data_IF_848055308975
#
_entry.id   IF_848055308975
#
_cell.length_a   1.000
_cell.length_b   1.000
_cell.length_c   1.000
_cell.angle_alpha   90.00
_cell.angle_beta   90.00
_cell.angle_gamma   90.00
#
_symmetry.space_group_name_H-M   'P 1'
#
loop_
_entity.id
_entity.type
_entity.pdbx_description
1 polymer ?
#
# COMPACT_ATOMS: atom_id res chain seq x y z
N UNK A 1 56.66 23.39 9.97
CA UNK A 1 56.49 22.34 9.91
C UNK A 1 56.29 21.14 8.52
N UNK A 2 57.31 20.46 8.06
CA UNK A 2 57.37 19.65 6.56
C UNK A 2 56.95 17.94 6.53
N UNK A 3 55.74 17.94 6.07
CA UNK A 3 55.05 16.09 6.25
C UNK A 3 56.59 15.77 5.57
N UNK A 4 56.34 14.49 6.32
CA UNK A 4 57.94 13.69 5.69
C UNK A 4 57.11 13.52 4.15
N UNK A 5 57.74 13.16 3.06
CA UNK A 5 57.32 12.26 1.81
C UNK A 5 56.59 11.09 2.09
N UNK A 6 57.03 9.79 3.11
CA UNK A 6 56.61 8.77 3.24
C UNK A 6 54.91 9.08 3.51
N UNK A 7 54.39 10.23 4.44
CA UNK A 7 53.00 10.61 4.90
C UNK A 7 52.28 11.00 3.84
N UNK A 8 52.36 11.59 2.69
CA UNK A 8 51.83 11.85 1.45
C UNK A 8 51.97 10.74 0.82
N UNK A 9 52.69 9.50 0.74
CA UNK A 9 52.59 8.30 -0.24
C UNK A 9 51.22 7.27 0.39
N UNK A 10 51.19 7.66 1.63
CA UNK A 10 50.21 6.70 2.51
C UNK A 10 49.20 7.23 2.70
N UNK A 11 48.34 8.87 2.02
CA UNK A 11 47.40 9.39 1.58
C UNK A 11 46.89 9.28 0.84
N UNK A 12 47.86 9.61 -0.22
CA UNK A 12 47.53 8.94 -1.84
C UNK A 12 47.00 7.91 -2.00
N UNK A 13 47.36 6.80 -1.21
CA UNK A 13 47.08 5.29 -1.10
C UNK A 13 45.68 5.03 -0.95
N UNK A 14 45.04 5.62 0.29
CA UNK A 14 44.13 5.69 0.90
C UNK A 14 43.04 6.53 0.16
N UNK A 15 42.84 7.56 -0.97
CA UNK A 15 41.98 7.71 -1.57
C UNK A 15 41.51 7.38 -2.92
N UNK A 16 42.51 6.00 -3.14
CA UNK A 16 42.11 5.76 -4.22
C UNK A 16 41.19 4.41 -4.35
N UNK A 17 41.06 3.96 -3.09
CA UNK A 17 40.25 2.75 -2.84
C UNK A 17 38.90 2.93 -2.55
N UNK A 18 37.71 4.11 -2.81
CA UNK A 18 36.83 3.90 -2.37
C UNK A 18 35.70 4.29 -4.06
N UNK A 19 36.14 4.36 -5.18
CA UNK A 19 35.69 4.42 -6.27
C UNK A 19 35.93 2.81 -7.20
N UNK A 20 34.84 1.96 -6.88
CA UNK A 20 34.68 0.68 -7.52
C UNK A 20 33.72 -0.69 -6.81
N UNK A 21 32.79 0.29 -6.03
CA UNK A 21 31.78 -0.45 -5.65
C UNK A 21 30.35 -0.50 -7.40
N UNK A 22 31.27 -1.13 -8.00
CA UNK A 22 30.14 -1.51 -9.28
C UNK A 22 29.08 -2.01 -8.53
N UNK A 23 27.96 -1.51 -8.38
CA UNK A 23 26.65 -2.37 -7.62
C UNK A 23 26.33 -3.31 -9.08
N UNK A 24 27.01 -4.79 -8.96
CA UNK A 24 26.71 -5.73 -10.05
C UNK A 24 25.15 -5.88 -9.96
N UNK A 25 24.49 -5.78 -11.39
CA UNK A 25 22.86 -5.87 -11.09
C UNK A 25 22.69 -7.56 -10.87
N UNK A 26 21.60 -7.61 -9.96
CA UNK A 26 21.84 -9.57 -9.51
C UNK A 26 20.75 -9.90 -10.97
N UNK A 27 21.68 -10.53 -10.96
CA UNK A 27 21.08 -11.63 -12.40
C UNK A 27 20.30 -13.18 -11.60
N UNK A 28 19.17 -13.06 -12.10
CA UNK A 28 17.88 -13.75 -11.51
C UNK A 28 17.86 -14.93 -12.69
N UNK A 29 18.47 -14.85 -13.43
CA UNK A 29 18.57 -15.86 -14.86
C UNK A 29 18.94 -17.08 -14.38
N UNK A 30 18.70 -18.48 -15.21
CA UNK A 30 19.62 -19.35 -15.10
C UNK A 30 20.29 -19.64 -16.43
N UNK A 31 19.47 -18.83 -17.14
CA UNK A 31 19.95 -18.82 -18.51
C UNK A 31 21.22 -17.74 -18.86
N UNK A 32 22.09 -18.23 -19.51
CA UNK A 32 23.29 -17.76 -20.17
C UNK A 32 23.46 -15.97 -20.66
N UNK A 33 22.73 -15.46 -20.03
CA UNK A 33 23.07 -13.72 -20.57
C UNK A 33 23.98 -12.63 -20.41
N UNK A 34 24.31 -12.12 -20.87
CA UNK A 34 25.18 -11.06 -21.23
C UNK A 34 24.82 -10.09 -20.45
N UNK A 35 25.01 -9.25 -19.39
CA UNK A 35 24.35 -7.92 -18.58
C UNK A 35 25.05 -6.58 -19.17
N UNK A 36 23.65 -5.82 -19.80
CA UNK A 36 23.92 -4.68 -20.69
C UNK A 36 23.18 -3.42 -20.12
N UNK A 37 23.24 -2.79 -18.53
CA UNK A 37 22.27 -1.98 -17.87
C UNK A 37 21.82 -0.80 -18.62
N UNK A 38 20.77 -0.35 -18.72
CA UNK A 38 20.44 0.62 -18.82
C UNK A 38 20.53 1.88 -18.08
N UNK A 39 19.99 2.93 -17.94
CA UNK A 39 20.08 3.78 -16.94
C UNK A 39 18.36 4.06 -16.74
N UNK A 40 17.61 3.96 -17.84
CA UNK A 40 16.24 4.20 -18.11
C UNK A 40 15.08 3.22 -17.37
N UNK A 41 15.12 3.32 -16.17
CA UNK A 41 14.03 2.77 -15.05
C UNK A 41 13.87 4.02 -14.36
N UNK A 42 12.47 2.84 -13.69
CA UNK A 42 12.12 3.84 -11.75
C UNK A 42 11.89 2.43 -11.34
N UNK A 43 11.58 3.08 -9.82
CA UNK A 43 11.19 2.16 -8.93
C UNK A 43 9.89 1.74 -9.17
N UNK A 44 9.04 0.33 -8.44
CA UNK A 44 7.65 0.45 -8.41
C UNK A 44 6.85 1.73 -7.98
N UNK A 45 5.79 1.99 -8.59
CA UNK A 45 4.97 3.01 -8.26
C UNK A 45 3.48 2.45 -7.83
N UNK A 46 3.24 2.47 -6.59
CA UNK A 46 1.53 2.17 -6.31
C UNK A 46 0.68 3.02 -6.65
N UNK A 47 -0.09 2.45 -6.99
CA UNK A 47 -1.49 2.87 -8.12
C UNK A 47 -2.44 2.75 -7.05
N UNK A 48 -2.12 2.11 -6.09
CA UNK A 48 -3.70 2.01 -5.16
C UNK A 48 -3.05 2.34 -3.45
N UNK A 49 -4.28 2.53 -2.96
CA UNK A 49 -3.91 1.85 -1.42
C UNK A 49 -5.16 1.20 -0.85
N UNK A 50 -4.79 0.18 -0.25
CA UNK A 50 -6.04 -1.02 0.57
C UNK A 50 -5.96 -0.53 1.99
N UNK A 51 -7.33 -0.33 2.47
CA UNK A 51 -7.60 0.32 4.00
C UNK A 51 -7.98 -1.37 4.33
N UNK A 52 -7.45 -1.28 5.70
CA UNK A 52 -7.89 -2.32 6.64
C UNK A 52 -7.93 -2.46 8.33
N UNK A 53 -8.53 -2.97 9.02
CA UNK A 53 -8.69 -2.93 10.58
C UNK A 53 -7.81 -4.28 10.59
N UNK A 54 -7.03 -3.96 12.31
CA UNK A 54 -6.27 -5.25 12.56
C UNK A 54 -7.20 -6.61 12.99
N UNK A 55 -8.11 -6.17 13.46
CA UNK A 55 -9.42 -6.98 14.41
C UNK A 55 -8.54 -7.13 15.29
N UNK A 56 -7.78 -6.81 16.13
CA UNK A 56 -6.77 -6.42 17.43
C UNK A 56 -7.60 -5.52 18.15
N UNK A 57 -7.54 -5.80 19.55
CA UNK A 57 -7.36 -5.02 20.49
C UNK A 57 -7.04 -4.20 20.87
N UNK A 58 -5.70 -3.99 20.62
CA UNK A 58 -4.25 -3.16 20.60
C UNK A 58 -3.41 -3.54 19.51
N UNK A 59 -2.63 -2.07 19.45
CA UNK A 59 -1.78 -2.20 18.04
C UNK A 59 -0.51 -3.10 18.42
N UNK A 60 -0.12 -3.51 19.49
CA UNK A 60 0.90 -4.25 20.35
C UNK A 60 0.99 -6.12 19.45
N UNK A 61 -0.30 -6.10 19.47
CA UNK A 61 -0.76 -7.18 18.91
C UNK A 61 -0.75 -7.62 17.47
N UNK A 62 -0.99 -6.26 16.92
CA UNK A 62 -0.86 -6.42 15.17
C UNK A 62 0.23 -6.11 14.63
N UNK A 63 1.28 -5.48 15.75
CA UNK A 63 2.49 -5.10 15.45
C UNK A 63 3.45 -6.52 15.44
N UNK A 64 3.16 -7.34 16.42
CA UNK A 64 3.35 -8.82 16.61
C UNK A 64 3.49 -9.98 15.32
N UNK A 65 2.09 -9.47 15.20
CA UNK A 65 1.54 -10.52 13.59
C UNK A 65 2.29 -9.87 12.60
N UNK A 66 1.97 -8.29 12.35
CA UNK A 66 2.46 -8.18 10.82
C UNK A 66 4.20 -8.07 10.90
N UNK A 67 4.85 -8.23 11.55
CA UNK A 67 6.47 -8.53 11.67
C UNK A 67 6.59 -9.79 11.90
N UNK A 68 5.86 -11.03 12.60
CA UNK A 68 6.56 -12.40 12.83
C UNK A 68 6.35 -13.12 11.45
N UNK A 69 7.74 -13.08 11.34
CA UNK A 69 7.99 -14.27 9.92
C UNK A 69 6.97 -15.21 9.75
N UNK A 70 6.59 -16.08 10.36
CA UNK A 70 5.59 -17.24 10.59
C UNK A 70 4.04 -16.47 10.08
N UNK A 71 3.80 -15.62 10.26
CA UNK A 71 2.15 -15.09 10.37
C UNK A 71 1.92 -14.71 8.43
N UNK A 72 3.18 -14.48 7.89
CA UNK A 72 3.15 -14.50 6.56
C UNK A 72 2.20 -13.81 5.81
N UNK A 73 1.75 -12.68 6.60
CA UNK A 73 1.49 -11.19 6.33
C UNK A 73 2.12 -9.91 6.68
N UNK A 74 2.14 -8.83 6.37
CA UNK A 74 2.79 -7.28 6.70
C UNK A 74 2.00 -6.34 6.08
N UNK A 75 2.25 -5.25 5.85
CA UNK A 75 1.61 -3.64 5.82
C UNK A 75 2.55 -3.05 5.59
N UNK A 76 2.32 -1.92 4.65
CA UNK A 76 3.43 -0.93 4.50
C UNK A 76 3.46 -0.12 5.84
N UNK A 77 1.84 0.39 6.58
CA UNK A 77 1.71 1.37 7.43
C UNK A 77 0.86 0.68 8.50
N UNK A 78 1.19 0.84 9.36
CA UNK A 78 -0.38 0.79 11.13
C UNK A 78 -0.48 1.88 11.75
N UNK A 79 -1.80 2.54 11.71
CA UNK A 79 -2.18 3.96 12.50
C UNK A 79 -2.74 3.15 13.59
N UNK A 80 -2.03 3.49 14.81
CA UNK A 80 -2.67 3.21 15.96
C UNK A 80 -3.70 4.12 16.57
N UNK A 81 -4.82 3.62 17.46
CA UNK A 81 -5.73 4.08 18.16
C UNK A 81 -5.51 5.52 18.76
N UNK A 82 -4.37 5.95 19.15
CA UNK A 82 -4.23 7.09 19.77
C UNK A 82 -2.84 7.81 18.76
N UNK A 83 -3.40 7.62 17.38
CA UNK A 83 -2.72 8.77 16.20
C UNK A 83 -0.81 8.18 16.09
N UNK A 84 -0.59 7.15 16.56
CA UNK A 84 0.71 6.72 16.40
C UNK A 84 0.77 5.98 15.13
N UNK A 85 1.58 6.66 14.48
CA UNK A 85 1.81 6.11 12.51
C UNK A 85 2.57 4.83 12.64
N UNK A 86 2.81 3.96 12.55
CA UNK A 86 4.58 2.55 12.34
C UNK A 86 4.55 2.58 11.06
N UNK A 87 5.59 2.79 10.42
CA UNK A 87 6.06 2.31 9.34
C UNK A 87 6.86 1.28 8.96
N UNK A 88 5.92 0.02 8.45
CA UNK A 88 6.94 -1.31 8.84
C UNK A 88 7.45 -1.54 7.50
N UNK A 89 6.86 -1.56 6.06
CA UNK A 89 7.35 -2.28 4.68
C UNK A 89 7.73 -0.82 4.32
N UNK A 90 9.25 -0.92 3.34
CA UNK A 90 9.03 0.22 2.37
C UNK A 90 8.03 0.51 1.43
N UNK A 91 7.58 1.43 1.16
CA UNK A 91 6.75 1.45 -0.16
C UNK A 91 6.79 1.12 -1.14
N UNK A 92 8.05 1.10 -1.43
CA UNK A 92 8.71 0.23 -3.01
C UNK A 92 8.94 -1.00 -3.15
N UNK A 93 8.80 -1.93 -1.64
CA UNK A 93 8.70 -2.93 -1.49
C UNK A 93 7.25 -3.72 -1.52
N UNK A 94 7.15 -4.76 -2.00
CA UNK A 94 5.78 -5.52 -1.77
C UNK A 94 5.56 -6.11 -0.20
N UNK A 95 4.61 -5.63 0.37
CA UNK A 95 4.04 -6.36 1.73
C UNK A 95 2.75 -7.05 1.11
N UNK A 96 2.44 -7.82 2.14
CA UNK A 96 1.54 -8.93 1.95
C UNK A 96 0.37 -8.61 2.84
N UNK A 97 -0.70 -8.07 2.22
CA UNK A 97 -2.22 -7.65 3.16
C UNK A 97 -2.96 -8.06 2.41
N UNK A 98 -3.50 -8.25 0.75
CA UNK A 98 -4.63 -8.35 0.18
C UNK A 98 -4.91 -9.52 0.05
N UNK A 99 -3.74 -10.82 -0.42
CA UNK A 99 -3.98 -12.24 -0.63
C UNK A 99 -4.69 -12.13 -1.93
N UNK A 100 -5.37 -13.31 -2.28
CA UNK A 100 -6.25 -13.14 -3.89
C UNK A 100 -7.25 -12.02 -3.19
N UNK A 101 -6.96 -11.19 -4.82
CA UNK A 101 -7.78 -10.38 -4.98
C UNK A 101 -8.52 -9.64 -6.40
N UNK A 102 -9.35 -8.88 -6.63
CA UNK A 102 -9.91 -8.58 -7.79
C UNK A 102 -10.14 -7.12 -7.86
N UNK A 103 -9.83 -6.37 -8.64
CA UNK A 103 -10.34 -4.63 -8.84
C UNK A 103 -9.78 -4.06 -10.21
N UNK A 104 -11.18 -4.58 -11.15
CA UNK A 104 -10.95 -4.00 -12.39
C UNK A 104 -10.01 -5.24 -13.24
N UNK A 105 -9.82 -6.33 -12.65
CA UNK A 105 -9.11 -7.36 -13.31
C UNK A 105 -8.51 -8.07 -12.21
N UNK A 106 -7.82 -9.39 -12.84
CA UNK A 106 -6.85 -10.30 -11.80
C UNK A 106 -5.78 -9.27 -11.75
N UNK A 107 -5.79 -8.16 -10.64
CA UNK A 107 -4.32 -7.91 -11.06
C UNK A 107 -3.93 -8.24 -9.03
N UNK A 108 -2.38 -8.31 -9.13
CA UNK A 108 -1.47 -8.46 -7.80
C UNK A 108 -1.59 -7.34 -7.10
N UNK A 109 -2.78 -7.00 -6.08
CA UNK A 109 -3.04 -6.12 -5.55
C UNK A 109 -1.47 -5.86 -4.56
N UNK A 110 -1.01 -6.92 -3.63
CA UNK A 110 0.35 -6.36 -3.05
C UNK A 110 1.46 -5.88 -3.57
N UNK A 111 1.56 -5.82 -5.27
CA UNK A 111 2.49 -5.63 -5.91
C UNK A 111 1.80 -4.06 -6.10
N UNK A 112 0.56 -3.75 -6.24
CA UNK A 112 -0.12 -2.62 -6.88
C UNK A 112 -0.14 -1.54 -6.09
N UNK A 113 -0.51 -1.79 -4.50
CA UNK A 113 -0.88 -1.01 -3.53
C UNK A 113 -0.18 -0.79 -2.45
N UNK A 114 -0.05 0.38 -1.95
CA UNK A 114 0.22 0.49 -0.30
C UNK A 114 -1.06 -0.08 0.70
N UNK A 115 -0.80 -1.49 1.81
CA UNK A 115 -1.57 -1.91 2.61
C UNK A 115 -1.52 -0.69 4.20
N UNK A 116 -2.47 0.33 4.65
CA UNK A 116 -2.53 0.72 5.82
C UNK A 116 -3.95 -0.16 6.58
N UNK A 117 -2.88 -0.50 7.88
CA UNK A 117 -3.60 -1.07 8.89
C UNK A 117 -4.06 -0.46 9.43
N UNK A 118 -5.54 -0.16 10.05
CA UNK A 118 -5.84 0.60 11.51
C UNK A 118 -5.94 -0.60 12.76
N UNK A 119 -5.88 -0.11 13.66
CA UNK A 119 -6.35 -0.82 15.22
C UNK A 119 -7.40 -0.42 15.43
N UNK A 120 -7.75 -1.76 14.85
CA UNK A 120 -9.98 -1.73 15.53
C UNK A 120 -9.96 -2.96 15.23
N UNK A 121 -10.57 -3.27 16.21
CA UNK A 121 -11.34 -4.75 16.31
C UNK A 121 -12.14 -4.88 15.45
N UNK A 122 -13.09 -4.17 14.12
CA UNK A 122 -13.79 -4.00 13.67
C UNK A 122 -15.51 -3.98 14.06
N UNK A 123 -15.53 -3.77 15.24
CA UNK A 123 -17.02 -3.42 15.59
C UNK A 123 -17.07 -2.00 16.45
N UNK A 124 -15.84 -1.26 16.86
CA UNK A 124 -16.23 -0.32 17.70
C UNK A 124 -16.04 1.26 16.25
N UNK A 125 -16.62 2.21 16.74
CA UNK A 125 -15.65 3.50 15.66
C UNK A 125 -14.39 3.25 16.14
N UNK A 126 -13.83 3.94 14.57
CA UNK A 126 -12.40 4.71 14.90
C UNK A 126 -12.47 5.83 15.56
N UNK A 127 -11.27 6.34 16.23
CA UNK A 127 -10.66 7.04 17.01
C UNK A 127 -10.34 8.17 16.07
N UNK A 128 -11.05 9.75 16.14
CA UNK A 128 -10.82 10.75 16.13
C UNK A 128 -9.48 11.06 15.41
N UNK A 129 -8.74 10.90 16.39
CA UNK A 129 -7.23 11.27 16.43
C UNK A 129 -6.61 10.43 15.30
N UNK A 130 -7.12 8.97 15.18
CA UNK A 130 -6.83 7.94 14.13
C UNK A 130 -6.72 8.15 13.08
N UNK A 131 -7.95 8.85 12.71
CA UNK A 131 -8.70 9.29 11.18
C UNK A 131 -7.72 10.26 10.77
N UNK A 132 -7.73 11.07 11.75
CA UNK A 132 -6.95 12.77 11.36
C UNK A 132 -5.01 12.22 10.54
N UNK A 133 -4.85 11.60 11.21
CA UNK A 133 -3.82 10.81 10.92
C UNK A 133 -3.45 10.10 9.83
N UNK A 134 -4.52 8.88 9.46
CA UNK A 134 -4.59 8.08 8.27
C UNK A 134 -5.17 9.65 7.14
N UNK A 135 -5.85 10.72 7.39
CA UNK A 135 -6.09 11.84 6.41
C UNK A 135 -4.92 12.09 5.92
N UNK A 136 -3.91 12.77 6.84
CA UNK A 136 -3.06 13.13 6.63
C UNK A 136 -1.70 12.44 5.84
N UNK A 137 -1.26 10.97 5.71
CA UNK A 137 -0.54 9.97 5.45
C UNK A 137 -1.47 9.53 3.65
N UNK A 138 -2.85 9.65 3.54
CA UNK A 138 -3.13 9.66 2.93
C UNK A 138 -3.25 11.13 1.24
N UNK A 139 -3.04 11.72 2.26
CA UNK A 139 -2.38 13.37 1.66
C UNK A 139 -1.36 12.87 0.99
N UNK A 140 -0.34 12.91 1.81
CA UNK A 140 0.54 12.63 1.45
C UNK A 140 1.19 11.73 0.17
N UNK A 141 -0.01 10.36 0.14
CA UNK A 141 0.26 9.31 -0.59
C UNK A 141 0.16 9.61 -1.73
N UNK A 142 -0.71 10.13 -1.84
CA UNK A 142 -1.63 10.93 -2.99
C UNK A 142 -0.73 11.96 -4.22
N UNK A 143 -0.63 12.83 -3.61
CA UNK A 143 0.91 14.06 -3.78
C UNK A 143 1.61 13.09 -4.21
N UNK A 144 2.53 12.10 -3.69
CA UNK A 144 3.72 11.52 -4.30
C UNK A 144 3.25 10.33 -4.80
N UNK A 145 2.47 9.55 -5.33
CA UNK A 145 2.64 8.65 -6.35
C UNK A 145 1.02 9.00 -7.20
N UNK A 146 0.65 10.53 -7.06
CA UNK A 146 -0.44 10.98 -7.88
C UNK A 146 -1.65 9.84 -7.62
N UNK A 147 -2.08 8.75 -6.79
CA UNK A 147 -3.39 7.83 -6.55
C UNK A 147 -4.38 8.66 -7.11
N UNK A 148 -5.63 8.14 -7.95
CA UNK A 148 -6.82 9.14 -7.96
C UNK A 148 -7.97 8.15 -6.92
N UNK A 149 -8.58 9.41 -6.66
CA UNK A 149 -9.70 9.26 -5.52
C UNK A 149 -10.03 7.98 -5.73
N UNK A 150 -10.38 7.23 -6.80
CA UNK A 150 -11.46 6.15 -6.29
C UNK A 150 -10.41 4.90 -6.61
N UNK A 151 -9.11 5.20 -6.20
CA UNK A 151 -8.46 3.75 -6.04
C UNK A 151 -7.63 3.72 -4.24
N UNK A 152 -8.46 4.70 -3.61
CA UNK A 152 -7.97 4.26 -1.76
C UNK A 152 -9.68 3.54 -1.68
N UNK A 153 -9.17 2.11 -1.36
CA UNK A 153 -10.24 0.84 -1.33
C UNK A 153 -10.19 0.52 0.07
N UNK A 154 -11.45 -0.57 0.11
CA UNK A 154 -11.48 -1.58 1.47
C UNK A 154 -11.10 -2.90 0.81
N UNK A 155 -10.65 -3.58 2.01
CA UNK A 155 -10.35 -5.10 1.82
C UNK A 155 -11.43 -5.61 1.20
N UNK A 156 -12.41 -5.32 2.13
CA UNK A 156 -14.18 -5.84 1.68
C UNK A 156 -13.97 -5.55 0.09
N UNK A 157 -13.68 -4.25 -0.54
CA UNK A 157 -14.45 -4.10 -1.87
C UNK A 157 -13.10 -5.14 -2.74
N UNK A 158 -11.80 -5.13 -2.21
CA UNK A 158 -11.27 -6.39 -2.99
C UNK A 158 -11.33 -7.66 -3.20
N UNK A 159 -12.02 -8.01 -2.03
CA UNK A 159 -11.89 -9.16 -1.71
C UNK A 159 -13.22 -9.77 -1.09
N UNK A 160 -14.70 -9.36 -2.04
CA UNK A 160 -16.22 -9.83 -1.42
C UNK A 160 -16.33 -10.88 -0.60
N UNK A 161 -17.16 -11.21 0.30
CA UNK A 161 -17.25 -12.56 0.96
C UNK A 161 -16.00 -13.42 1.77
N UNK A 162 -14.91 -12.63 1.44
CA UNK A 162 -13.83 -13.15 1.92
C UNK A 162 -12.96 -11.99 3.14
N UNK A 163 -13.37 -10.90 3.17
CA UNK A 163 -13.34 -9.94 3.48
C UNK A 163 -14.16 -8.66 3.93
N UNK A 164 -14.20 -8.24 5.06
CA UNK A 164 -15.37 -7.03 5.32
C UNK A 164 -14.34 -5.78 5.89
N UNK A 165 -13.21 -5.82 5.97
CA UNK A 165 -12.44 -5.05 6.46
C UNK A 165 -12.13 -3.57 5.29
N UNK A 166 -12.14 -2.11 5.82
CA UNK A 166 -11.99 -1.92 7.21
C UNK A 166 -13.78 -1.74 7.98
N UNK A 167 -14.60 -2.05 7.51
CA UNK A 167 -15.83 -2.50 7.69
C UNK A 167 -16.62 -1.25 7.84
N UNK A 168 -18.17 -1.57 8.62
CA UNK A 168 -19.27 -0.59 8.56
C UNK A 168 -19.52 0.50 9.47
N UNK A 169 -18.16 0.62 10.38
CA UNK A 169 -17.93 1.89 10.94
C UNK A 169 -16.85 2.69 10.44
N UNK A 170 -16.20 2.24 9.28
CA UNK A 170 -15.13 3.09 8.98
C UNK A 170 -15.67 4.33 8.04
N UNK A 171 -15.12 5.63 8.20
CA UNK A 171 -15.69 6.78 8.16
C UNK A 171 -15.49 7.08 6.61
N UNK A 172 -15.67 6.17 5.66
CA UNK A 172 -16.07 6.55 4.50
C UNK A 172 -16.05 8.17 3.54
N UNK A 173 -17.57 8.65 4.27
CA UNK A 173 -17.85 9.60 3.92
C UNK A 173 -16.93 11.35 4.23
N UNK A 174 -16.48 11.22 5.10
CA UNK A 174 -15.12 11.91 5.74
C UNK A 174 -14.34 11.39 4.78
N UNK A 175 -13.54 10.62 4.39
CA UNK A 175 -12.29 10.40 3.47
C UNK A 175 -12.60 10.68 1.84
N UNK A 176 -14.34 10.68 1.71
CA UNK A 176 -14.72 10.86 0.58
C UNK A 176 -14.64 12.31 0.19
N UNK A 177 -15.24 13.06 1.19
CA UNK A 177 -14.91 14.56 1.21
C UNK A 177 -13.37 15.31 1.29
N UNK A 178 -12.56 14.41 1.35
CA UNK A 178 -11.33 14.53 2.08
C UNK A 178 -10.37 14.44 0.29
N UNK A 179 -11.20 13.73 -0.69
CA UNK A 179 -10.81 13.41 -2.19
C UNK A 179 -10.31 11.83 -1.69
N UNK A 180 -10.34 11.07 -0.70
CA UNK A 180 -10.18 9.59 -0.89
C UNK A 180 -10.81 8.58 -0.49
N UNK A 181 -10.83 8.19 -1.77
CA UNK A 181 -12.45 6.60 -1.82
C UNK A 181 -13.23 7.74 -2.96
N UNK A 182 -14.39 6.91 -2.98
CA UNK A 182 -15.49 7.71 -3.95
C UNK A 182 -16.89 7.52 -2.79
N UNK A 183 -17.52 8.59 -2.78
CA UNK A 183 -18.49 8.76 -1.78
C UNK A 183 -19.87 9.71 -2.55
N UNK A 184 -20.90 8.94 -2.14
CA UNK A 184 -21.94 9.68 -3.31
C UNK A 184 -22.82 10.39 -1.73
N UNK A 185 -23.36 11.62 -2.39
CA UNK A 185 -24.32 12.26 -1.17
C UNK A 185 -25.99 11.93 -1.74
N UNK A 186 -26.68 12.50 -0.82
CA UNK A 186 -28.54 12.27 -1.23
C UNK A 186 -28.25 13.91 -1.76
N UNK A 187 -29.51 13.81 -2.53
CA UNK A 187 -30.39 12.45 -3.16
C UNK A 187 -29.19 11.86 -4.30
N UNK A 188 -29.84 10.67 -4.49
CA UNK A 188 -29.09 9.87 -5.40
C UNK A 188 -29.84 9.78 -7.34
N UNK A 189 -29.54 9.85 -7.78
CA UNK A 189 -29.97 10.04 -9.99
C UNK A 189 -30.27 8.29 -9.49
N UNK A 190 -31.21 8.19 -9.88
CA UNK A 190 -32.04 6.69 -9.96
C UNK A 190 -30.44 6.03 -11.08
N UNK A 191 -30.10 4.84 -11.17
CA UNK A 191 -29.16 4.38 -11.62
C UNK A 191 -29.77 3.99 -13.26
N UNK A 192 -29.19 4.24 -14.48
CA UNK A 192 -29.53 4.53 -15.73
C UNK A 192 -30.29 3.03 -16.34
N UNK A 193 -31.55 3.52 -16.77
CA UNK A 193 -32.66 2.47 -17.50
C UNK A 193 -31.69 1.24 -18.29
N UNK A 194 -32.10 0.25 -18.17
CA UNK A 194 -31.45 -1.03 -19.03
C UNK A 194 -30.20 -1.52 -18.29
N UNK A 195 -29.40 -1.06 -17.61
CA UNK A 195 -28.25 -1.96 -16.94
C UNK A 195 -28.43 -2.61 -16.10
N UNK A 196 -27.99 -3.66 -15.93
CA UNK A 196 -28.11 -4.54 -14.48
C UNK A 196 -27.04 -3.74 -13.68
N UNK A 197 -27.41 -4.14 -12.49
CA UNK A 197 -26.33 -4.38 -10.95
C UNK A 197 -25.03 -4.51 -11.34
N UNK A 198 -24.79 -5.56 -12.22
CA UNK A 198 -23.61 -6.58 -12.02
C UNK A 198 -23.17 -5.46 -12.66
N UNK A 199 -22.90 -4.77 -14.04
CA UNK A 199 -22.61 -4.04 -14.92
C UNK A 199 -22.36 -3.36 -14.53
N UNK A 200 -23.32 -2.35 -13.63
CA UNK A 200 -22.57 -1.42 -12.76
C UNK A 200 -21.01 -1.55 -11.62
N UNK A 201 -21.37 -2.65 -10.81
CA UNK A 201 -20.63 -3.08 -10.16
C UNK A 201 -19.22 -3.46 -10.96
N UNK A 202 -19.38 -4.38 -12.08
CA UNK A 202 -18.25 -4.17 -12.94
C UNK A 202 -17.29 -2.68 -13.77
N UNK A 203 -18.41 -2.14 -13.94
CA UNK A 203 -17.54 -1.03 -14.17
C UNK A 203 -17.31 0.24 -12.90
N UNK A 204 -17.21 -0.33 -11.76
CA UNK A 204 -16.65 0.54 -10.91
C UNK A 204 -15.51 -0.62 -10.23
N UNK A 205 -15.28 -1.94 -10.29
CA UNK A 205 -14.21 -2.46 -10.65
C UNK A 205 -14.20 -4.07 -9.55
N UNK A 206 -15.50 -4.19 -9.28
CA UNK A 206 -15.51 -5.54 -8.50
C UNK A 206 -15.68 -6.40 -9.67
N UNK A 207 -15.82 -7.76 -8.78
CA UNK A 207 -15.84 -8.77 -8.93
C UNK A 207 -16.48 -9.03 -9.03
N UNK A 208 -17.85 -9.53 -10.42
CA UNK A 208 -19.30 -9.96 -10.56
C UNK A 208 -19.21 -11.66 -11.00
N UNK A 209 -18.07 -12.27 -11.26
CA UNK A 209 -18.41 -13.59 -11.81
C UNK A 209 -19.22 -14.56 -10.84
N UNK A 210 -19.33 -14.15 -9.63
CA UNK A 210 -20.41 -14.91 -8.82
C UNK A 210 -21.66 -14.00 -8.09
N UNK A 211 -21.67 -13.07 -8.78
CA UNK A 211 -23.24 -12.11 -8.83
C UNK A 211 -24.12 -12.98 -9.13
N UNK A 212 -25.54 -13.84 -8.46
CA UNK A 212 -26.16 -14.34 -9.27
C UNK A 212 -27.50 -13.17 -9.51
N UNK A 213 -27.73 -13.55 -10.74
CA UNK A 213 -28.95 -12.35 -10.99
C UNK A 213 -30.38 -12.51 -10.46
N UNK A 214 -30.03 -11.44 -8.64
CA UNK A 214 -31.14 -11.56 -8.46
C UNK A 214 -31.85 -10.28 -8.61
#
# INVERSE_FOLDING_TARGET
MVMSRAIRRFVALLLCGVLGACTQMPLYSSLPVVPYPSVNFSERRPGFVILHHTSDNEAGQALGTLTRPSAEVSAHYLVARDGTLYYLVDELKRAWHAGPAFWGGPIDMNSASIGIELDNDGSEPYAEVQIDVLLALLADLKARYRIPAANFIGHGDIAPGRKVDPGVNFPWQRLGSGGFGLWCEPPFDPAPSGIDNGTLLAALGYDTSNVSSA
#
